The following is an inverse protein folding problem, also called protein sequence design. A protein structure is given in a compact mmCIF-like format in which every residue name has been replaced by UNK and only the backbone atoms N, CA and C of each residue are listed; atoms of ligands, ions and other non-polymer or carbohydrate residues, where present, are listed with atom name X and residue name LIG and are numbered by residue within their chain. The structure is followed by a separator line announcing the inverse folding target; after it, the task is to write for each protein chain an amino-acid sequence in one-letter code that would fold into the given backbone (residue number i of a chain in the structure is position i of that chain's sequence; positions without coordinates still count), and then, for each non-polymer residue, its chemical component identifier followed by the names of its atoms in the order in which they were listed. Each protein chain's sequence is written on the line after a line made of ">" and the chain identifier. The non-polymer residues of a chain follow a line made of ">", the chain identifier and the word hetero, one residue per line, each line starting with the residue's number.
data_IF_830496041365
#
_entry.id   IF_830496041365
#
_cell.length_a   1.000
_cell.length_b   1.000
_cell.length_c   1.000
_cell.angle_alpha   90.00
_cell.angle_beta   90.00
_cell.angle_gamma   90.00
#
_symmetry.space_group_name_H-M   'P 1'
#
loop_
_entity.id
_entity.type
_entity.pdbx_description
1 polymer ?
#
# COMPACT_ATOMS: atom_id res chain seq x y z
N UNK A 1 21.56 4.22 2.28
CA UNK A 1 22.58 4.33 1.76
C UNK A 1 22.49 2.56 0.48
N UNK A 2 22.81 3.19 -0.61
CA UNK A 2 22.60 2.45 -2.08
C UNK A 2 23.84 1.61 -1.73
N UNK A 3 24.11 0.19 -1.89
CA UNK A 3 24.92 -0.68 -1.91
C UNK A 3 25.23 -0.91 -3.26
N UNK A 4 26.07 -0.38 -4.24
CA UNK A 4 26.12 -0.82 -5.80
C UNK A 4 26.49 -1.61 -5.56
N UNK A 5 27.42 -2.67 -5.61
CA UNK A 5 27.84 -3.56 -5.51
C UNK A 5 27.00 -5.15 -5.59
N UNK A 6 25.95 -4.59 -5.17
CA UNK A 6 24.74 -5.85 -4.80
C UNK A 6 23.71 -5.26 -5.67
N UNK A 7 24.22 -4.57 -7.22
CA UNK A 7 23.24 -4.58 -8.02
C UNK A 7 23.82 -4.63 -8.89
N UNK A 8 23.16 -5.72 -10.20
CA UNK A 8 23.63 -6.35 -11.22
C UNK A 8 24.26 -4.98 -12.04
N UNK A 9 25.11 -5.32 -13.21
CA UNK A 9 25.59 -4.61 -13.48
C UNK A 9 24.81 -3.73 -14.84
N UNK A 10 24.06 -4.42 -15.40
CA UNK A 10 22.61 -3.42 -15.84
C UNK A 10 21.51 -3.02 -15.26
N UNK A 11 21.85 -2.87 -13.78
CA UNK A 11 20.65 -2.46 -13.44
C UNK A 11 19.76 -1.05 -13.98
N UNK A 12 21.08 0.01 -14.29
CA UNK A 12 20.26 0.98 -14.69
C UNK A 12 19.59 0.94 -16.52
N UNK A 13 19.92 0.24 -16.81
CA UNK A 13 19.48 -0.48 -17.80
C UNK A 13 17.93 -1.00 -17.90
N UNK A 14 17.75 -1.12 -16.89
CA UNK A 14 16.49 -2.84 -16.47
C UNK A 14 15.84 -1.40 -15.48
N UNK A 15 16.37 -0.71 -15.19
CA UNK A 15 15.50 0.19 -13.83
C UNK A 15 14.16 1.06 -14.71
N UNK A 16 13.17 0.70 -14.14
CA UNK A 16 11.96 1.42 -14.33
C UNK A 16 11.17 1.94 -13.36
N UNK A 17 10.76 3.05 -13.61
CA UNK A 17 9.86 3.75 -12.21
C UNK A 17 8.59 3.70 -12.58
N UNK A 18 7.83 3.18 -11.33
CA UNK A 18 6.44 2.66 -11.19
C UNK A 18 5.70 4.21 -11.81
N UNK A 19 6.04 5.13 -11.72
CA UNK A 19 5.84 6.18 -12.07
C UNK A 19 5.46 6.92 -13.56
N UNK A 20 6.74 5.71 -14.61
CA UNK A 20 6.51 6.04 -15.48
C UNK A 20 5.40 5.23 -16.27
N UNK A 21 4.81 4.03 -15.34
CA UNK A 21 4.17 3.24 -15.92
C UNK A 21 2.34 3.49 -16.33
N UNK A 22 1.51 3.13 -17.52
CA UNK A 22 0.67 3.42 -17.83
C UNK A 22 -0.38 3.56 -16.49
N UNK A 23 -1.25 5.29 -16.27
CA UNK A 23 -2.06 5.18 -15.27
C UNK A 23 -3.48 4.55 -15.42
N UNK A 24 -4.15 3.50 -14.44
CA UNK A 24 -5.38 3.11 -14.84
C UNK A 24 -6.27 3.22 -12.98
N UNK A 25 -7.61 3.76 -13.84
CA UNK A 25 -8.79 4.20 -12.17
C UNK A 25 -8.72 2.67 -11.93
N UNK A 26 -8.47 2.95 -10.40
CA UNK A 26 -9.39 1.71 -9.65
C UNK A 26 -10.69 1.71 -9.83
N UNK A 27 -11.11 0.27 -9.71
CA UNK A 27 -12.51 -0.19 -10.18
C UNK A 27 -13.23 -0.66 -8.87
N UNK A 28 -14.33 -1.02 -8.32
CA UNK A 28 -15.20 -1.78 -7.60
C UNK A 28 -14.86 -0.91 -6.14
N UNK A 29 -14.90 -1.75 -5.31
CA UNK A 29 -14.83 -0.59 -3.85
C UNK A 29 -13.30 0.16 -4.12
N UNK A 30 -12.71 -0.18 -4.55
CA UNK A 30 -11.37 0.35 -4.35
C UNK A 30 -11.07 1.72 -4.93
N UNK A 31 -12.19 2.63 -6.09
CA UNK A 31 -12.00 3.48 -6.91
C UNK A 31 -11.93 4.71 -5.83
N UNK A 32 -12.21 4.77 -4.73
CA UNK A 32 -11.52 5.51 -3.80
C UNK A 32 -10.63 5.94 -3.72
N UNK A 33 -9.34 5.13 -3.55
CA UNK A 33 -7.99 5.45 -4.01
C UNK A 33 -7.70 6.23 -5.27
N UNK A 34 -8.31 6.16 -6.20
CA UNK A 34 -7.69 7.04 -7.67
C UNK A 34 -7.26 6.01 -8.41
N UNK A 35 -6.39 6.93 -8.99
CA UNK A 35 -5.46 6.48 -10.04
C UNK A 35 -4.19 5.29 -9.66
N UNK A 36 -4.30 4.90 -10.01
CA UNK A 36 -2.79 3.41 -9.84
C UNK A 36 -2.28 3.50 -10.97
N UNK A 37 -0.86 2.87 -10.68
CA UNK A 37 0.59 2.74 -11.93
C UNK A 37 0.06 1.18 -12.06
N UNK A 38 0.48 1.00 -13.68
CA UNK A 38 -0.03 -0.57 -14.00
C UNK A 38 1.62 -1.11 -13.90
N UNK A 39 1.93 -1.84 -13.24
CA UNK A 39 3.06 -1.77 -13.23
C UNK A 39 3.66 -3.30 -14.34
N UNK A 40 2.77 -3.71 -15.42
CA UNK A 40 2.83 -4.84 -16.04
C UNK A 40 1.88 -4.54 -17.44
N UNK A 41 1.26 -3.31 -17.53
CA UNK A 41 0.51 -3.27 -18.46
C UNK A 41 -0.69 -4.39 -19.01
N UNK A 42 -0.63 -4.95 -18.23
CA UNK A 42 -1.82 -6.36 -18.66
C UNK A 42 -2.65 -5.73 -17.22
N UNK A 43 -3.04 -4.89 -16.26
CA UNK A 43 -3.80 -4.30 -14.62
C UNK A 43 -3.72 -5.80 -14.06
N UNK A 44 -2.77 -6.36 -13.80
CA UNK A 44 -2.54 -7.28 -12.92
C UNK A 44 -1.82 -6.74 -11.23
N UNK A 45 -0.87 -5.76 -11.70
CA UNK A 45 -0.98 -5.46 -10.63
C UNK A 45 -0.37 -4.02 -10.53
N UNK A 46 -0.81 -3.34 -9.57
CA UNK A 46 -1.27 -1.63 -9.84
C UNK A 46 -0.54 -0.74 -8.73
N UNK A 47 0.40 -0.39 -8.68
CA UNK A 47 1.34 0.83 -7.79
C UNK A 47 0.16 1.37 -7.33
N UNK A 48 -0.22 1.88 -5.99
CA UNK A 48 -1.60 3.11 -5.98
C UNK A 48 -0.48 3.61 -4.93
N UNK A 49 -0.92 4.63 -5.24
CA UNK A 49 -0.37 6.10 -4.30
C UNK A 49 -0.82 6.08 -2.97
N UNK A 50 -0.06 6.09 -1.69
CA UNK A 50 -0.47 6.01 -0.65
C UNK A 50 0.29 7.11 -0.03
N UNK A 51 0.01 8.31 -0.30
CA UNK A 51 1.13 9.85 0.60
C UNK A 51 0.87 9.95 1.90
N UNK A 52 2.13 10.43 2.46
CA UNK A 52 1.81 10.77 4.07
C UNK A 52 3.48 10.43 4.53
N UNK A 53 3.55 8.83 4.57
CA UNK A 53 4.68 8.54 5.55
C UNK A 53 5.82 8.76 4.83
N UNK A 54 6.43 8.44 3.59
CA UNK A 54 7.73 9.22 2.86
C UNK A 54 7.17 9.65 1.32
N UNK A 55 8.16 10.90 1.15
CA UNK A 55 8.03 11.13 -0.44
C UNK A 55 7.49 9.63 -1.22
N UNK A 56 6.82 9.14 -2.04
CA UNK A 56 6.47 8.28 -3.18
C UNK A 56 5.91 7.05 -2.43
N UNK A 57 5.25 7.32 -1.48
CA UNK A 57 4.88 6.11 -0.63
C UNK A 57 4.00 5.29 -1.54
N UNK A 58 3.88 4.11 -1.88
CA UNK A 58 2.94 2.96 -2.59
C UNK A 58 2.19 1.74 -2.15
N UNK A 59 1.51 1.72 -1.75
CA UNK A 59 1.00 0.46 -1.58
C UNK A 59 0.83 -0.62 -2.97
N UNK A 60 0.75 -2.29 -3.39
CA UNK A 60 0.20 -2.74 -3.99
C UNK A 60 -0.90 -3.50 -4.34
N UNK A 61 -1.89 -2.73 -5.23
CA UNK A 61 -3.00 -3.46 -5.55
C UNK A 61 -2.73 -5.05 -6.65
N UNK A 62 -3.58 -6.40 -5.88
CA UNK A 62 -3.11 -7.27 -6.75
C UNK A 62 -4.28 -8.39 -7.22
N UNK A 63 -4.17 -9.45 -7.63
CA UNK A 63 -5.03 -10.46 -7.44
C UNK A 63 -4.23 -11.75 -6.95
N UNK A 64 -4.58 -12.40 -6.11
CA UNK A 64 -4.01 -13.71 -5.12
C UNK A 64 -4.49 -14.70 -6.13
N UNK A 65 -3.99 -16.07 -5.91
CA UNK A 65 -4.10 -16.93 -6.52
C UNK A 65 -5.54 -18.18 -6.49
N UNK A 66 -6.34 -17.01 -5.67
CA UNK A 66 -8.35 -17.08 -5.51
C UNK A 66 -9.01 -16.39 -5.77
N UNK A 67 -8.22 -15.75 -6.39
CA UNK A 67 -8.41 -14.10 -7.38
C UNK A 67 -9.64 -13.55 -6.17
N UNK A 68 -8.85 -13.43 -5.05
CA UNK A 68 -9.10 -12.51 -3.91
C UNK A 68 -8.41 -11.22 -4.60
N UNK A 69 -9.25 -9.57 -4.65
CA UNK A 69 -8.51 -8.58 -4.42
C UNK A 69 -7.47 -8.17 -3.22
N UNK A 70 -6.53 -7.61 -3.44
CA UNK A 70 -5.52 -7.62 -2.29
C UNK A 70 -4.76 -6.39 -2.41
N UNK A 71 -4.68 -5.55 -1.16
CA UNK A 71 -4.04 -4.36 -1.39
C UNK A 71 -2.57 -4.16 -0.55
N UNK A 72 -1.27 -4.46 -0.74
CA UNK A 72 -0.31 -4.41 -0.04
C UNK A 72 -0.43 -3.27 0.43
N UNK A 73 -0.51 -2.33 1.97
CA UNK A 73 -0.30 -0.80 2.05
C UNK A 73 1.17 -0.42 2.51
N UNK A 74 2.28 -1.42 2.85
CA UNK A 74 3.08 -1.21 2.85
C UNK A 74 3.03 -0.12 4.60
N UNK A 75 3.80 0.75 4.41
CA UNK A 75 3.80 1.38 5.78
C UNK A 75 3.01 2.66 5.50
N UNK A 76 2.26 2.53 4.78
CA UNK A 76 1.12 3.57 4.66
C UNK A 76 0.16 3.38 5.98
N UNK A 77 -0.06 2.16 6.71
CA UNK A 77 -0.31 2.21 8.03
C UNK A 77 -0.03 1.20 8.64
N UNK A 78 0.16 1.56 9.71
CA UNK A 78 1.62 0.52 10.59
C UNK A 78 0.70 -0.62 11.02
N UNK A 79 -0.20 -0.84 11.42
CA UNK A 79 -1.14 -1.87 12.35
C UNK A 79 -2.69 -1.75 11.82
N UNK A 80 -3.20 -3.09 12.11
CA UNK A 80 -4.74 -2.84 12.03
C UNK A 80 -5.54 -2.52 13.61
N UNK A 81 -4.83 -1.96 14.30
CA UNK A 81 -5.28 -1.59 15.71
C UNK A 81 -5.38 0.16 15.67
N UNK A 82 -4.22 0.58 14.80
CA UNK A 82 -4.05 1.79 14.72
C UNK A 82 -4.99 2.36 13.59
N UNK A 83 -5.66 1.82 12.88
CA UNK A 83 -6.84 2.29 11.94
C UNK A 83 -8.30 2.09 12.43
N UNK A 84 -8.34 1.08 13.14
CA UNK A 84 -9.79 0.30 13.92
C UNK A 84 -10.34 1.23 14.84
N UNK A 85 -9.35 2.07 15.64
CA UNK A 85 -9.60 2.93 16.81
C UNK A 85 -9.86 4.70 16.41
N UNK A 86 -8.92 4.71 15.12
CA UNK A 86 -8.02 6.53 14.95
C UNK A 86 -7.13 6.77 15.62
N UNK A 87 -6.48 5.33 16.17
CA UNK A 87 -5.49 5.78 17.75
C UNK A 87 -4.29 6.24 16.38
N UNK A 88 -4.07 7.58 16.42
CA UNK A 88 -2.50 8.44 15.92
C UNK A 88 -1.77 8.15 16.69
N UNK A 89 -0.41 7.95 15.79
CA UNK A 89 0.88 8.10 16.10
C UNK A 89 1.23 8.72 17.51
N UNK A 90 1.57 8.70 18.64
CA UNK A 90 1.93 9.53 19.42
C UNK A 90 3.23 10.96 19.32
N UNK A 91 3.00 11.68 20.06
CA UNK A 91 4.24 12.10 19.61
C UNK A 91 5.63 12.05 20.10
N UNK A 92 6.58 11.94 19.80
CA UNK A 92 7.40 12.44 18.11
C UNK A 92 7.06 11.85 16.72
N UNK A 93 6.36 10.79 16.90
CA UNK A 93 6.50 9.75 15.92
C UNK A 93 5.72 10.43 14.53
N UNK A 94 5.02 11.49 14.89
CA UNK A 94 4.47 12.57 14.11
C UNK A 94 5.59 13.00 12.88
N UNK A 95 6.81 13.13 13.49
CA UNK A 95 8.01 14.39 12.62
C UNK A 95 8.63 12.88 11.99
N UNK A 96 8.14 11.39 11.83
CA UNK A 96 8.83 10.94 10.93
C UNK A 96 7.50 10.48 9.20
N UNK A 97 6.38 11.42 9.15
CA UNK A 97 5.38 11.63 8.20
C UNK A 97 5.85 13.05 6.95
N UNK A 98 6.10 12.44 6.30
CA UNK A 98 6.23 13.65 5.26
C UNK A 98 5.49 14.77 5.28
N UNK A 99 4.04 14.10 5.22
CA UNK A 99 3.00 15.19 4.94
C UNK A 99 1.69 14.47 6.22
N UNK A 100 1.81 15.20 7.05
CA UNK A 100 0.85 14.36 8.41
C UNK A 100 -0.45 14.45 7.71
N UNK A 101 -0.76 15.41 6.76
CA UNK A 101 -2.32 16.11 5.82
C UNK A 101 -2.72 14.52 5.05
N UNK A 102 -1.79 14.34 4.41
CA UNK A 102 -2.10 13.40 3.20
C UNK A 102 -1.81 11.95 4.05
N UNK A 103 -1.30 11.88 5.01
CA UNK A 103 -1.15 10.47 5.80
C UNK A 103 -2.32 10.07 6.60
N UNK A 104 -3.17 10.99 7.19
CA UNK A 104 -4.60 11.27 7.99
C UNK A 104 -5.42 11.15 6.94
N UNK A 105 -5.36 11.72 5.52
CA UNK A 105 -6.68 10.98 4.49
C UNK A 105 -6.11 9.73 4.22
N UNK A 106 -5.38 9.25 3.71
CA UNK A 106 -4.82 7.95 3.21
C UNK A 106 -5.60 7.14 4.64
N UNK A 107 -5.21 7.17 5.35
CA UNK A 107 -5.52 6.42 7.07
C UNK A 107 -6.89 6.10 6.83
N UNK A 108 -7.80 7.31 6.33
CA UNK A 108 -9.08 7.80 6.19
C UNK A 108 -9.66 7.01 5.35
N UNK A 109 -9.23 6.59 4.22
CA UNK A 109 -9.45 6.79 3.01
C UNK A 109 -9.44 4.77 3.34
N UNK A 110 -8.81 3.77 3.76
CA UNK A 110 -8.17 2.53 4.11
C UNK A 110 -9.18 2.20 4.94
N UNK A 111 -9.66 2.95 6.26
CA UNK A 111 -10.62 2.74 7.44
C UNK A 111 -11.83 2.70 6.51
N UNK A 112 -12.13 3.60 6.10
CA UNK A 112 -13.46 3.77 5.41
C UNK A 112 -13.73 2.44 3.81
N UNK A 113 -13.11 1.96 3.69
CA UNK A 113 -12.76 0.78 2.75
C UNK A 113 -12.92 -0.35 3.71
N UNK A 114 -12.38 -0.61 5.02
CA UNK A 114 -12.21 -2.08 5.51
C UNK A 114 -13.56 -1.82 6.50
N UNK A 115 -14.20 -0.40 6.66
CA UNK A 115 -15.45 -0.96 7.60
C UNK A 115 -16.94 -0.74 6.25
N UNK A 116 -16.67 -0.59 4.82
CA UNK A 116 -17.41 -0.57 4.01
C UNK A 116 -17.99 -1.99 3.47
N UNK A 117 -16.29 -2.50 3.49
CA UNK A 117 -15.86 -3.74 2.57
C UNK A 117 -15.48 -4.81 3.55
N UNK A 118 -15.32 -5.50 4.71
CA UNK A 118 -14.81 -5.92 5.73
C UNK A 118 -14.47 -7.34 4.83
N UNK A 119 -14.33 -7.87 3.68
CA UNK A 119 -14.28 -8.91 2.63
C UNK A 119 -12.86 -8.24 2.00
N UNK A 120 -12.48 -7.14 1.78
CA UNK A 120 -11.47 -7.05 0.93
C UNK A 120 -10.39 -6.99 1.87
N UNK A 121 -8.69 -7.84 1.53
CA UNK A 121 -7.71 -7.84 2.06
C UNK A 121 -7.00 -6.76 2.06
N UNK A 122 -6.88 -5.98 3.18
CA UNK A 122 -5.65 -4.73 2.96
C UNK A 122 -4.65 -5.24 3.87
N UNK A 123 -3.46 -5.01 3.79
CA UNK A 123 -2.14 -5.88 4.32
C UNK A 123 -1.42 -4.86 4.48
N UNK A 124 -1.22 -4.52 5.89
CA UNK A 124 -0.15 -3.52 6.28
C UNK A 124 1.27 -4.21 6.67
N UNK A 125 1.89 -3.78 6.20
CA UNK A 125 3.55 -3.98 6.62
C UNK A 125 4.14 -4.77 8.12
N UNK A 126 3.27 -4.26 9.19
CA UNK A 126 3.39 -4.89 10.36
C UNK A 126 2.13 -4.93 11.12
N UNK A 127 1.50 -5.99 10.49
CA UNK A 127 -0.25 -6.14 11.05
C UNK A 127 0.16 -7.89 10.88
N UNK A 128 0.37 -8.62 11.77
CA UNK A 128 0.32 -9.93 12.44
C UNK A 128 -1.19 -10.28 12.05
N UNK A 129 -2.14 -9.53 12.65
CA UNK A 129 -3.86 -9.93 12.59
C UNK A 129 -3.89 -9.10 11.30
N UNK A 130 -3.71 -8.60 10.03
CA UNK A 130 -4.61 -8.83 8.99
C UNK A 130 -3.72 -9.55 8.21
N UNK A 131 -2.56 -10.07 8.42
CA UNK A 131 -2.26 -11.41 7.80
C UNK A 131 -2.55 -12.87 8.30
N UNK A 132 -2.96 -13.03 9.49
CA UNK A 132 -3.92 -14.05 10.18
C UNK A 132 -5.05 -14.33 9.34
N UNK A 133 -6.11 -13.02 9.13
CA UNK A 133 -7.07 -12.96 8.69
C UNK A 133 -7.06 -13.71 7.51
N UNK A 134 -6.01 -12.73 6.63
CA UNK A 134 -5.82 -13.32 5.14
C UNK A 134 -5.24 -14.67 4.75
N UNK A 135 -4.26 -15.30 5.57
CA UNK A 135 -4.27 -15.98 5.46
C UNK A 135 -3.37 -17.22 7.14
N UNK A 136 -4.54 -18.10 7.36
CA UNK A 136 -4.46 -18.57 8.39
C UNK A 136 -3.60 -20.01 8.48
N UNK A 137 -3.30 -20.44 7.68
CA UNK A 137 -2.32 -21.46 6.94
C UNK A 137 -0.72 -21.00 7.54
N UNK A 138 -0.58 -19.74 7.38
CA UNK A 138 0.83 -19.98 7.88
C UNK A 138 1.59 -19.49 9.06
N UNK A 139 0.61 -19.88 10.14
CA UNK A 139 0.90 -20.06 11.78
C UNK A 139 1.55 -21.53 11.55
#
# INVERSE_FOLDING_TARGET
>A
ALLPQLLPEDFDRRLQFAEQAPQRELSGAWKGLGTAYDLFEDGSVLAVPLPGHVPGQMGVWLRDQHDREVLLCADAVWSSATWATLQWPAWPTRLLMHDWSAFQRTVRQLHGLSQAHPELAILPSHCQPSLDRYQPEWR
#
